data_IF_953936067091
#
_entry.id   IF_953936067091
#
_cell.length_a   1.000
_cell.length_b   1.000
_cell.length_c   1.000
_cell.angle_alpha   90.00
_cell.angle_beta   90.00
_cell.angle_gamma   90.00
#
_symmetry.space_group_name_H-M   'P 1'
#
loop_
_entity.id
_entity.type
_entity.pdbx_description
1 polymer ?
#
# COMPACT_ATOMS: atom_id res chain seq x y z
N UNK A 1 13.60 4.00 7.21
CA UNK A 1 13.50 5.49 7.56
C UNK A 1 12.11 5.35 7.15
N UNK A 2 11.07 5.80 7.99
CA UNK A 2 9.58 5.56 7.40
C UNK A 2 9.31 6.89 6.46
N UNK A 3 8.46 6.43 4.91
CA UNK A 3 7.95 7.71 4.49
C UNK A 3 6.33 7.46 4.09
N UNK A 4 5.92 8.63 3.89
CA UNK A 4 4.57 8.74 3.32
C UNK A 4 4.44 9.27 1.68
N UNK A 5 4.25 8.00 0.74
CA UNK A 5 4.14 8.31 -0.87
C UNK A 5 2.54 8.48 -1.07
N UNK A 6 2.20 9.43 -1.52
CA UNK A 6 0.50 9.04 -2.14
C UNK A 6 1.30 8.52 -3.36
N UNK A 7 0.41 7.39 -3.85
CA UNK A 7 0.16 6.51 -4.76
C UNK A 7 -0.94 5.71 -5.27
N UNK A 8 -1.18 4.37 -6.04
CA UNK A 8 -2.49 4.06 -6.06
C UNK A 8 -2.55 2.37 -6.40
N UNK A 9 -3.15 1.54 -5.88
CA UNK A 9 -2.67 0.08 -5.84
C UNK A 9 -2.92 -0.29 -7.17
N UNK A 10 -1.50 -0.63 -8.00
CA UNK A 10 -1.92 -1.52 -9.15
C UNK A 10 -1.65 -2.88 -9.86
N UNK A 11 -1.44 -3.38 -8.55
CA UNK A 11 -1.40 -4.78 -8.43
C UNK A 11 -1.77 -5.49 -7.34
N UNK A 12 -2.03 -6.36 -6.88
CA UNK A 12 -1.45 -7.33 -5.29
C UNK A 12 -1.75 -8.58 -5.75
N UNK A 13 -0.86 -9.58 -5.14
CA UNK A 13 -0.51 -10.54 -5.02
C UNK A 13 -0.40 -11.60 -3.23
N UNK A 14 -0.35 -12.55 -3.36
CA UNK A 14 -0.41 -13.40 -2.31
C UNK A 14 1.04 -13.80 -2.15
N UNK A 15 2.02 -13.04 -0.87
CA UNK A 15 3.19 -13.93 -0.46
C UNK A 15 3.67 -14.66 0.14
N UNK A 16 2.67 -15.21 1.20
CA UNK A 16 2.79 -16.07 1.95
C UNK A 16 1.35 -16.13 2.67
N UNK A 17 0.96 -16.73 3.69
CA UNK A 17 -0.45 -17.07 4.24
C UNK A 17 -1.37 -16.02 4.68
N UNK A 18 -0.53 -14.76 5.15
CA UNK A 18 -0.66 -13.81 6.11
C UNK A 18 -0.30 -12.54 5.28
N UNK A 19 0.80 -12.40 4.24
CA UNK A 19 1.19 -11.29 3.61
C UNK A 19 0.90 -11.06 1.80
N UNK A 20 0.74 -9.79 1.80
CA UNK A 20 0.59 -9.67 0.29
C UNK A 20 1.97 -8.79 0.02
N UNK A 21 2.27 -8.88 -1.28
CA UNK A 21 3.19 -7.87 -1.96
C UNK A 21 1.59 -6.87 -2.80
N UNK A 22 2.33 -5.50 -2.70
CA UNK A 22 1.36 -4.95 -3.78
C UNK A 22 2.60 -4.12 -4.70
N UNK A 23 2.19 -3.55 -5.46
CA UNK A 23 2.65 -2.58 -6.03
C UNK A 23 2.15 -1.46 -6.45
N UNK A 24 2.57 -0.24 -6.19
CA UNK A 24 1.92 1.30 -6.57
C UNK A 24 2.34 1.96 -7.26
N UNK A 25 1.64 2.83 -7.76
CA UNK A 25 1.80 3.69 -9.01
C UNK A 25 2.01 5.00 -8.23
N UNK A 26 3.39 5.71 -7.89
CA UNK A 26 3.87 7.10 -7.56
C UNK A 26 4.14 7.86 -8.36
N UNK A 27 3.89 9.35 -8.21
CA UNK A 27 3.75 10.32 -9.09
C UNK A 27 5.70 10.43 -9.10
N UNK A 28 6.32 10.28 -7.71
CA UNK A 28 7.72 10.90 -8.13
C UNK A 28 9.01 9.33 -8.28
N UNK A 29 8.10 8.44 -7.46
CA UNK A 29 8.91 7.00 -7.84
C UNK A 29 8.58 6.41 -8.92
N UNK A 30 7.79 6.31 -9.01
CA UNK A 30 7.00 5.45 -9.97
C UNK A 30 6.38 3.94 -9.84
N UNK A 31 6.77 3.11 -10.31
CA UNK A 31 6.24 2.21 -9.56
C UNK A 31 7.00 1.39 -8.70
N UNK A 32 6.36 1.43 -7.54
CA UNK A 32 7.20 0.69 -6.04
C UNK A 32 6.61 -0.58 -5.65
N UNK A 33 7.65 -1.44 -5.21
CA UNK A 33 7.02 -2.74 -4.29
C UNK A 33 6.49 -2.68 -2.44
N UNK A 34 5.73 -2.98 -2.21
CA UNK A 34 5.92 -2.84 -1.05
C UNK A 34 5.27 -4.53 -0.49
N UNK A 35 5.49 -4.69 0.54
CA UNK A 35 5.08 -5.77 1.65
C UNK A 35 4.12 -5.58 2.53
N UNK A 36 2.74 -5.97 2.85
CA UNK A 36 2.07 -5.95 3.51
C UNK A 36 1.58 -7.24 4.38
N UNK A 37 2.60 -6.96 5.49
CA UNK A 37 2.49 -8.15 6.47
C UNK A 37 1.39 -8.05 7.17
N UNK A 38 0.89 -9.04 7.17
CA UNK A 38 -0.74 -9.57 8.17
C UNK A 38 -1.60 -8.76 7.20
N UNK A 39 -1.41 -8.96 5.80
CA UNK A 39 -2.85 -8.45 4.99
C UNK A 39 -3.35 -8.52 4.92
N UNK A 40 -3.68 -9.94 4.93
CA UNK A 40 -4.47 -11.47 4.46
C UNK A 40 -5.68 -11.50 5.41
N UNK A 41 -4.95 -11.44 7.06
CA UNK A 41 -6.09 -11.65 8.13
C UNK A 41 -7.12 -10.96 8.34
N UNK A 42 -7.84 -11.18 8.71
CA UNK A 42 -9.74 -10.93 9.06
C UNK A 42 -9.94 -9.49 9.60
N UNK A 43 -8.82 -9.62 10.50
CA UNK A 43 -9.19 -8.30 11.44
C UNK A 43 -8.12 -7.22 11.02
N UNK A 44 -7.16 -7.20 10.03
CA UNK A 44 -6.08 -6.83 9.40
C UNK A 44 -6.57 -5.70 9.19
N UNK A 45 -5.82 -4.13 9.70
CA UNK A 45 -6.03 -3.11 8.95
C UNK A 45 -5.54 -2.52 7.95
N UNK A 46 -4.95 -3.78 7.12
CA UNK A 46 -4.09 -3.45 5.63
C UNK A 46 -5.19 -4.03 4.77
N UNK A 47 -6.26 -5.31 5.33
CA UNK A 47 -6.91 -6.01 4.17
C UNK A 47 -7.46 -4.97 3.46
N UNK A 48 -8.21 -4.18 3.63
CA UNK A 48 -8.98 -3.78 2.67
C UNK A 48 -8.39 -2.09 2.16
N UNK A 49 -7.13 -1.61 2.22
CA UNK A 49 -6.47 -0.75 1.98
C UNK A 49 -5.04 -1.56 0.87
N UNK A 50 -5.13 -2.69 1.09
CA UNK A 50 -4.29 -3.07 -0.40
C UNK A 50 -4.55 -3.91 -1.45
N UNK A 51 -5.95 -3.36 -1.33
CA UNK A 51 -6.33 -4.06 -2.98
C UNK A 51 -6.34 -3.68 -3.89
N UNK A 52 -6.76 -3.62 -5.16
CA UNK A 52 -6.09 -3.13 -6.14
C UNK A 52 -7.05 -1.62 -6.69
N UNK A 53 -6.34 -0.97 -7.41
CA UNK A 53 -7.20 0.79 -7.33
C UNK A 53 -7.28 0.97 -5.92
N UNK A 54 -6.47 0.89 -4.90
CA UNK A 54 -7.05 1.97 -3.84
C UNK A 54 -5.95 3.05 -3.89
N UNK A 55 -6.47 4.32 -3.34
CA UNK A 55 -5.62 5.44 -3.94
C UNK A 55 -5.40 5.98 -2.74
N UNK A 56 -4.42 6.85 -2.21
CA UNK A 56 -4.16 6.62 -0.67
C UNK A 56 -2.95 7.29 -0.69
N UNK A 57 -2.71 7.86 0.76
CA UNK A 57 -0.92 7.94 1.47
C UNK A 57 -0.72 7.00 1.87
N UNK A 58 0.64 6.06 0.96
CA UNK A 58 1.08 4.52 1.88
C UNK A 58 2.04 5.33 3.23
N UNK A 59 2.01 4.89 4.52
CA UNK A 59 2.90 5.12 5.26
C UNK A 59 3.74 4.15 5.03
N UNK A 60 5.16 4.16 4.86
CA UNK A 60 6.08 2.56 4.26
C UNK A 60 7.50 3.08 5.29
N UNK A 61 7.90 2.08 5.82
CA UNK A 61 9.57 1.76 6.07
C UNK A 61 10.48 1.57 5.13
N UNK A 62 10.38 2.61 4.30
CA UNK A 62 11.54 2.57 2.84
C UNK A 62 12.45 1.85 3.57
N UNK A 63 13.00 0.64 1.94
CA UNK A 63 14.30 0.09 2.00
C UNK A 63 15.16 0.58 0.48
N UNK A 64 15.95 0.39 0.54
CA UNK A 64 16.79 0.55 -0.35
C UNK A 64 16.88 -0.20 -1.47
N UNK A 65 17.08 -1.80 -0.98
CA UNK A 65 16.48 -2.46 -1.87
C UNK A 65 15.80 -3.81 -1.52
N UNK A 66 15.48 -4.29 -2.31
CA UNK A 66 14.06 -5.30 -2.03
C UNK A 66 12.73 -4.83 -2.03
N UNK A 67 11.96 -4.68 -1.29
CA UNK A 67 10.68 -4.52 -0.80
C UNK A 67 10.26 -3.43 0.55
N UNK A 68 9.69 -2.54 0.39
CA UNK A 68 9.44 -1.37 1.22
C UNK A 68 8.65 -2.23 1.87
N UNK A 69 8.18 -1.91 3.53
CA UNK A 69 7.38 -2.49 4.18
C UNK A 69 6.11 -1.29 4.47
N UNK A 70 4.91 -1.95 3.86
CA UNK A 70 3.63 -1.23 4.27
C UNK A 70 3.39 -0.91 5.69
N UNK A 71 3.33 0.34 6.41
CA UNK A 71 3.01 0.25 7.74
C UNK A 71 1.39 0.36 7.24
N UNK A 72 0.89 1.69 7.24
CA UNK A 72 -0.47 1.82 7.23
C UNK A 72 -0.88 2.69 5.85
N UNK A 73 -2.38 2.96 5.42
CA UNK A 73 -2.59 3.72 4.28
C UNK A 73 -3.53 4.19 4.97
N UNK A 74 -3.74 5.74 4.71
CA UNK A 74 -4.82 7.03 4.79
C UNK A 74 -5.49 7.01 3.36
N UNK A 75 -6.55 6.50 3.27
CA UNK A 75 -7.47 6.14 1.74
C UNK A 75 -7.55 7.80 1.46
N UNK A 76 -7.77 8.36 0.24
CA UNK A 76 -8.10 9.19 -0.39
C UNK A 76 -8.94 9.03 -1.00
N UNK A 77 -10.16 9.51 -0.74
CA UNK A 77 -11.25 9.48 -1.00
C UNK A 77 -11.75 10.46 -2.50
N UNK A 78 -11.56 10.39 -3.52
CA UNK A 78 -11.97 12.25 -4.06
C UNK A 78 -13.50 12.09 -4.58
N UNK A 79 -14.23 10.96 -4.04
CA UNK A 79 -15.74 11.64 -3.95
C UNK A 79 -16.15 12.30 -2.83
N UNK A 80 -15.52 11.71 -1.69
CA UNK A 80 -15.66 13.06 -0.52
C UNK A 80 -14.89 14.11 -0.30
N UNK A 81 -14.83 14.67 -1.49
CA UNK A 81 -14.15 16.05 -1.57
C UNK A 81 -15.12 16.89 -2.72
N UNK A 82 -15.67 16.18 -3.13
CA UNK A 82 -16.86 17.02 -4.18
C UNK A 82 -18.17 16.98 -3.50
N UNK A 83 -18.41 18.59 -2.92
CA UNK A 83 -19.62 18.87 -2.15
C UNK A 83 -20.22 19.86 -2.47
#
# INVERSE_FOLDING_TARGET
MDKKIKGIVVNERSYSETSKIINILTEEDGIIGLIAKGAKGLKSPLRNVTTKLTYGLFNIRYKEKGLSTLISVDIIDPLKQIK
#
